data_IF_642259054817
#
_entry.id   IF_642259054817
#
_cell.length_a   1.000
_cell.length_b   1.000
_cell.length_c   1.000
_cell.angle_alpha   90.00
_cell.angle_beta   90.00
_cell.angle_gamma   90.00
#
_symmetry.space_group_name_H-M   'P 1'
#
loop_
_entity.id
_entity.type
_entity.pdbx_description
1 polymer ?
#
# COMPACT_ATOMS: atom_id res chain seq x y z
N UNK A 1 -5.99 1.16 1.15
CA UNK A 1 -5.40 2.52 1.70
C UNK A 1 -6.49 3.51 0.90
N UNK A 2 -6.46 2.85 -0.20
CA UNK A 2 -7.21 4.09 -0.82
C UNK A 2 -8.58 4.86 0.31
N UNK A 3 -9.22 4.27 0.77
CA UNK A 3 -10.49 4.41 1.92
C UNK A 3 -9.64 5.55 2.35
N UNK A 4 -8.41 5.53 3.09
CA UNK A 4 -7.79 6.70 3.77
C UNK A 4 -7.18 7.81 3.07
N UNK A 5 -6.98 7.83 2.30
CA UNK A 5 -6.75 8.95 0.40
C UNK A 5 -7.45 10.00 0.84
N UNK A 6 -8.65 9.63 1.09
CA UNK A 6 -9.59 11.33 1.69
C UNK A 6 -10.11 11.81 2.85
N UNK A 7 -9.38 11.22 3.78
CA UNK A 7 -9.75 11.23 5.49
C UNK A 7 -10.57 12.96 5.25
N UNK A 8 -9.43 13.40 4.96
CA UNK A 8 -10.11 15.30 4.63
C UNK A 8 -11.21 15.46 4.67
N UNK A 9 -11.65 14.78 3.58
CA UNK A 9 -12.96 14.82 3.24
C UNK A 9 -14.24 14.13 3.74
N UNK A 10 -14.01 13.35 5.06
CA UNK A 10 -14.99 12.76 5.49
C UNK A 10 -15.58 13.47 6.56
N UNK A 11 -16.80 13.56 6.61
CA UNK A 11 -17.62 13.79 7.60
C UNK A 11 -17.14 13.43 9.25
N UNK A 12 -16.97 12.32 8.77
CA UNK A 12 -16.43 11.27 10.73
C UNK A 12 -15.96 10.07 10.08
N UNK A 13 -14.05 10.61 9.88
CA UNK A 13 -13.29 9.78 9.66
C UNK A 13 -12.90 8.56 10.76
N UNK A 14 -13.04 8.60 11.73
CA UNK A 14 -13.25 7.51 12.89
C UNK A 14 -13.55 6.44 12.47
N UNK A 15 -15.14 6.99 12.04
CA UNK A 15 -16.46 5.31 11.50
C UNK A 15 -16.40 4.97 10.45
N UNK A 16 -16.01 5.63 9.30
CA UNK A 16 -16.09 5.65 8.17
C UNK A 16 -15.13 4.82 7.75
N UNK A 17 -13.73 5.15 7.51
CA UNK A 17 -12.68 4.32 7.42
C UNK A 17 -12.68 2.94 7.54
N UNK A 18 -13.15 2.81 8.63
CA UNK A 18 -12.76 1.39 9.50
C UNK A 18 -14.07 0.32 8.51
N UNK A 19 -14.92 1.12 8.47
CA UNK A 19 -16.14 0.37 8.03
C UNK A 19 -16.42 0.37 6.78
N UNK A 20 -16.37 1.07 6.22
CA UNK A 20 -15.78 0.92 3.95
C UNK A 20 -14.51 0.10 3.75
N UNK A 21 -13.36 0.31 4.88
CA UNK A 21 -12.28 -0.57 4.17
C UNK A 21 -12.31 -1.72 4.76
N UNK A 22 -12.75 -2.35 5.58
CA UNK A 22 -13.58 -4.04 5.81
C UNK A 22 -15.05 -4.29 4.93
N UNK A 23 -15.67 -3.73 4.72
CA UNK A 23 -17.00 -4.21 3.88
C UNK A 23 -16.84 -4.16 2.58
N UNK A 24 -15.29 -3.47 1.87
CA UNK A 24 -15.18 -3.60 0.31
C UNK A 24 -13.97 -4.68 0.57
N UNK A 25 -12.74 -5.29 1.54
CA UNK A 25 -12.26 -6.05 1.52
C UNK A 25 -13.06 -7.57 1.60
N UNK A 26 -14.40 -7.80 2.27
CA UNK A 26 -15.21 -8.55 2.02
C UNK A 26 -15.82 -9.21 0.74
N UNK A 27 -16.49 -8.01 0.52
CA UNK A 27 -16.98 -7.87 -0.69
C UNK A 27 -16.15 -8.52 -1.70
N UNK A 28 -15.06 -7.68 -1.99
CA UNK A 28 -13.77 -7.99 -3.05
C UNK A 28 -13.48 -9.47 -2.91
N UNK A 29 -13.16 -9.87 -1.66
CA UNK A 29 -12.53 -11.34 -1.18
C UNK A 29 -13.96 -12.46 -1.62
N UNK A 30 -15.25 -12.19 -1.13
CA UNK A 30 -16.29 -12.94 -1.87
C UNK A 30 -16.41 -13.03 -3.20
N UNK A 31 -16.27 -11.58 -4.04
CA UNK A 31 -16.33 -11.60 -5.34
C UNK A 31 -15.19 -12.74 -5.97
N UNK A 32 -13.81 -12.61 -5.48
CA UNK A 32 -13.07 -13.15 -6.20
C UNK A 32 -12.98 -14.85 -6.04
N UNK A 33 -13.88 -15.05 -4.40
CA UNK A 33 -13.58 -16.63 -4.13
C UNK A 33 -14.85 -17.27 -4.73
N UNK A 34 -15.84 -16.49 -5.63
CA UNK A 34 -17.15 -17.09 -6.26
C UNK A 34 -16.56 -17.17 -7.56
N UNK A 35 -15.55 -16.38 -8.10
CA UNK A 35 -14.99 -16.49 -9.59
C UNK A 35 -14.29 -17.82 -9.80
N UNK A 36 -13.56 -18.08 -8.48
CA UNK A 36 -12.75 -19.28 -8.45
C UNK A 36 -13.58 -20.55 -8.96
N UNK A 37 -14.57 -20.67 -7.97
CA UNK A 37 -15.19 -21.89 -7.89
C UNK A 37 -16.12 -21.54 -9.19
N UNK A 38 -16.96 -20.39 -9.85
CA UNK A 38 -17.48 -20.64 -11.24
C UNK A 38 -16.65 -21.49 -12.48
N UNK A 39 -15.70 -20.42 -12.35
CA UNK A 39 -14.43 -21.04 -13.69
C UNK A 39 -14.20 -22.47 -13.61
N UNK A 40 -13.70 -23.22 -12.37
CA UNK A 40 -13.28 -24.39 -12.04
C UNK A 40 -14.64 -25.28 -12.53
N UNK A 41 -15.58 -24.79 -12.49
CA UNK A 41 -16.84 -25.54 -12.54
C UNK A 41 -17.22 -25.43 -14.10
N UNK A 42 -16.98 -24.53 -14.51
CA UNK A 42 -17.26 -24.21 -16.39
C UNK A 42 -16.38 -24.86 -17.10
N UNK A 43 -14.75 -24.45 -16.59
CA UNK A 43 -14.33 -24.71 -17.87
C UNK A 43 -13.12 -25.71 -17.37
N UNK A 44 -12.49 -26.75 -18.21
CA UNK A 44 -11.65 -27.43 -18.37
C UNK A 44 -9.84 -26.93 -17.94
N UNK A 45 -9.17 -27.33 -17.32
CA UNK A 45 -7.97 -26.95 -17.01
C UNK A 45 -7.20 -26.31 -18.38
N UNK A 46 -7.24 -27.11 -19.41
CA UNK A 46 -6.36 -26.41 -20.79
C UNK A 46 -6.79 -25.22 -20.79
N UNK A 47 -8.28 -25.24 -20.88
CA UNK A 47 -8.57 -23.74 -21.26
C UNK A 47 -8.45 -22.82 -20.27
N UNK A 48 -8.23 -22.74 -19.29
CA UNK A 48 -7.94 -22.17 -18.19
C UNK A 48 -6.57 -21.54 -18.35
N UNK A 49 -5.53 -22.05 -18.47
CA UNK A 49 -4.41 -22.34 -18.55
C UNK A 49 -3.83 -21.21 -19.62
N UNK A 50 -4.78 -21.22 -20.94
CA UNK A 50 -3.98 -21.07 -21.86
C UNK A 50 -4.97 -19.64 -22.36
N UNK A 51 -5.98 -19.59 -22.16
CA UNK A 51 -7.06 -18.83 -22.73
C UNK A 51 -6.80 -17.50 -21.09
N UNK A 52 -6.16 -16.16 -21.76
CA UNK A 52 -6.08 -15.13 -20.45
C UNK A 52 -7.48 -14.27 -20.72
N UNK A 53 -8.45 -14.01 -21.42
CA UNK A 53 -9.48 -13.43 -21.87
C UNK A 53 -11.27 -14.68 -21.35
N UNK A 54 -10.49 -15.93 -20.97
CA UNK A 54 -11.91 -16.56 -20.73
C UNK A 54 -12.92 -15.84 -19.89
N UNK A 55 -12.44 -15.20 -19.16
CA UNK A 55 -13.77 -14.49 -18.59
C UNK A 55 -15.09 -14.22 -19.48
N UNK A 56 -14.45 -13.12 -20.35
CA UNK A 56 -15.15 -12.55 -21.45
C UNK A 56 -15.55 -13.59 -22.22
N UNK A 57 -14.91 -14.78 -22.58
CA UNK A 57 -15.54 -15.83 -23.90
C UNK A 57 -17.06 -15.92 -23.36
N UNK A 58 -16.90 -16.30 -21.36
CA UNK A 58 -18.31 -16.95 -21.25
C UNK A 58 -19.59 -15.60 -21.11
N UNK A 59 -18.75 -14.26 -21.01
CA UNK A 59 -19.77 -13.20 -20.74
C UNK A 59 -21.08 -13.17 -21.68
N UNK A 60 -22.29 -13.35 -20.65
CA UNK A 60 -23.28 -12.63 -21.15
C UNK A 60 -24.16 -11.49 -21.02
N UNK A 61 -24.53 -10.51 -21.58
CA UNK A 61 -24.85 -11.05 -23.06
C UNK A 61 -23.64 -10.80 -24.60
N UNK A 62 -23.10 -9.96 -24.49
CA UNK A 62 -22.21 -9.95 -25.08
C UNK A 62 -20.17 -9.60 -24.82
N UNK A 63 -19.81 -10.34 -25.14
CA UNK A 63 -18.43 -10.28 -24.58
C UNK A 63 -17.57 -8.97 -24.54
N UNK A 64 -17.87 -8.37 -25.84
CA UNK A 64 -17.23 -7.01 -26.00
C UNK A 64 -17.14 -6.54 -24.31
N UNK A 65 -18.64 -6.58 -23.61
CA UNK A 65 -18.83 -5.79 -22.74
C UNK A 65 -17.88 -5.37 -21.47
N UNK A 66 -17.27 -6.99 -21.46
CA UNK A 66 -16.53 -7.48 -20.25
C UNK A 66 -15.14 -6.47 -20.81
N UNK A 67 -14.61 -6.80 -22.31
CA UNK A 67 -13.56 -5.81 -22.89
C UNK A 67 -13.30 -4.71 -22.85
N UNK A 68 -14.52 -4.16 -22.99
CA UNK A 68 -14.72 -2.36 -22.46
C UNK A 68 -14.54 -2.23 -21.14
N UNK A 69 -15.35 -2.82 -20.71
CA UNK A 69 -15.75 -2.64 -19.14
C UNK A 69 -14.02 -2.82 -18.45
N UNK A 70 -13.07 -3.83 -18.49
CA UNK A 70 -11.49 -4.22 -18.08
C UNK A 70 -10.47 -2.69 -18.95
N UNK A 71 -10.76 -2.27 -19.91
CA UNK A 71 -10.38 -0.86 -20.12
C UNK A 71 -10.79 0.02 -19.86
N UNK A 72 -11.93 0.40 -19.27
CA UNK A 72 -12.45 1.33 -18.75
C UNK A 72 -12.03 1.87 -17.52
N UNK A 73 -11.87 0.27 -16.16
CA UNK A 73 -11.58 -0.14 -15.25
C UNK A 73 -9.88 0.10 -14.98
N UNK A 74 -9.46 -0.52 -15.89
CA UNK A 74 -7.61 -0.26 -16.27
C UNK A 74 -7.29 1.14 -16.35
N UNK A 75 -8.14 1.99 -17.07
CA UNK A 75 -7.54 3.43 -16.98
C UNK A 75 -8.10 4.36 -15.98
N UNK A 76 -9.30 3.93 -15.55
CA UNK A 76 -9.57 4.22 -13.93
C UNK A 76 -9.26 3.86 -12.79
N UNK A 77 -8.15 2.75 -13.08
CA UNK A 77 -7.10 2.47 -12.07
C UNK A 77 -5.76 3.35 -12.00
N UNK A 78 -5.20 3.28 -13.18
CA UNK A 78 -4.21 3.82 -13.46
C UNK A 78 -3.93 5.53 -13.48
N UNK A 79 -5.18 5.97 -13.99
CA UNK A 79 -4.86 7.52 -13.63
C UNK A 79 -5.23 7.86 -12.20
N UNK A 80 -6.20 7.09 -11.10
CA UNK A 80 -6.50 7.41 -9.53
C UNK A 80 -5.03 6.94 -8.78
N UNK A 81 -4.49 6.01 -9.50
CA UNK A 81 -3.09 5.97 -9.13
C UNK A 81 -1.62 6.78 -8.94
N UNK A 82 -2.10 7.42 -10.19
CA UNK A 82 -1.08 8.22 -10.79
C UNK A 82 -1.29 9.41 -9.80
N UNK A 83 -2.30 9.98 -9.45
CA UNK A 83 -2.62 10.97 -9.14
C UNK A 83 -2.72 10.99 -7.41
N UNK A 84 -2.76 9.50 -6.60
CA UNK A 84 -2.64 9.47 -5.84
C UNK A 84 -0.91 9.08 -5.67
N UNK A 85 -0.27 8.81 -6.09
CA UNK A 85 1.21 8.55 -6.21
C UNK A 85 2.02 10.05 -5.85
N UNK A 86 1.62 10.83 -6.78
CA UNK A 86 2.29 12.02 -6.97
C UNK A 86 2.17 13.10 -5.62
N UNK A 87 0.67 13.05 -5.25
CA UNK A 87 0.30 13.94 -3.79
C UNK A 87 1.11 12.91 -3.03
N UNK A 88 1.61 11.68 -2.46
CA UNK A 88 2.49 11.07 -1.88
C UNK A 88 3.27 11.16 -1.73
N UNK A 89 4.01 11.76 -2.79
CA UNK A 89 5.26 11.48 -2.94
C UNK A 89 5.72 13.18 -2.70
N UNK A 90 4.54 14.12 -3.20
CA UNK A 90 4.93 15.66 -2.84
C UNK A 90 4.69 15.95 -1.51
N UNK A 91 3.93 15.30 -0.47
CA UNK A 91 3.54 15.68 0.91
C UNK A 91 4.54 14.85 1.62
N UNK A 92 5.79 13.87 1.57
CA UNK A 92 6.81 13.25 1.65
C UNK A 92 7.90 14.36 1.80
N UNK A 93 7.53 14.93 0.48
CA UNK A 93 9.13 16.28 0.01
C UNK A 93 8.46 17.38 0.91
N UNK A 94 7.33 17.71 1.47
CA UNK A 94 6.75 18.70 1.88
C UNK A 94 7.35 19.08 3.48
N UNK A 95 7.28 17.77 3.70
CA UNK A 95 7.49 17.10 5.01
C UNK A 95 9.20 17.60 5.82
N UNK A 96 10.24 17.65 4.39
CA UNK A 96 11.10 17.51 4.38
C UNK A 96 12.31 16.63 5.09
N UNK A 97 11.70 15.39 5.64
CA UNK A 97 12.36 14.35 6.31
C UNK A 97 13.34 13.38 5.81
N UNK A 98 13.00 13.78 3.99
CA UNK A 98 14.12 13.64 3.15
C UNK A 98 14.78 14.78 2.24
N UNK A 99 15.68 15.16 3.06
CA UNK A 99 15.86 16.03 2.40
C UNK A 99 16.31 16.47 0.43
N UNK A 100 16.72 15.14 0.27
CA UNK A 100 16.40 14.60 -1.17
C UNK A 100 15.90 14.66 -2.39
N UNK A 101 14.59 14.63 -1.47
CA UNK A 101 13.26 14.72 -2.17
C UNK A 101 12.53 16.28 -2.30
N UNK A 102 13.26 16.99 -1.41
CA UNK A 102 12.57 18.52 -1.81
C UNK A 102 12.75 19.04 -2.94
N UNK A 103 13.11 18.38 -3.78
CA UNK A 103 12.54 18.98 -5.34
C UNK A 103 11.50 18.94 -5.75
N UNK A 104 11.02 17.70 -5.32
CA UNK A 104 9.61 17.51 -5.63
C UNK A 104 8.48 18.03 -5.01
N UNK A 105 8.97 18.77 -3.81
CA UNK A 105 8.05 19.59 -2.77
C UNK A 105 6.99 20.82 -3.58
N UNK A 106 5.62 20.38 -3.68
CA UNK A 106 4.77 21.46 -4.41
C UNK A 106 4.41 22.23 -3.18
N UNK A 107 3.58 23.67 -2.97
CA UNK A 107 2.84 24.67 -2.46
C UNK A 107 1.44 24.23 -2.45
N UNK A 108 0.79 24.80 -0.88
CA UNK A 108 -0.38 23.74 -0.96
C UNK A 108 -1.11 24.46 -2.24
N UNK A 109 -2.36 23.56 -2.57
CA UNK A 109 -3.14 23.94 -3.45
C UNK A 109 -2.36 24.10 -5.03
N UNK A 110 -1.30 23.48 -4.98
CA UNK A 110 -0.52 23.56 -6.09
C UNK A 110 -0.13 21.98 -6.49
N UNK A 111 -0.77 21.79 -7.97
CA UNK A 111 -0.40 20.58 -8.75
C UNK A 111 1.43 20.27 -8.73
N UNK A 112 1.80 18.60 -8.06
CA UNK A 112 3.03 18.51 -7.89
C UNK A 112 3.62 18.03 -9.63
N UNK A 113 3.83 19.21 -10.28
CA UNK A 113 4.09 18.99 -11.85
C UNK A 113 5.41 18.08 -11.93
N UNK A 114 6.36 18.54 -11.04
CA UNK A 114 7.63 17.76 -11.16
C UNK A 114 7.53 15.92 -10.42
N UNK A 115 6.73 16.05 -9.36
CA UNK A 115 6.48 14.48 -9.03
C UNK A 115 5.61 14.23 -10.43
N UNK A 116 4.92 14.62 -10.44
CA UNK A 116 3.54 13.90 -11.65
C UNK A 116 4.79 14.04 -12.85
N UNK A 117 5.76 14.45 -13.62
CA UNK A 117 7.07 13.78 -14.43
C UNK A 117 7.87 12.71 -13.92
N UNK A 118 8.13 12.86 -12.62
CA UNK A 118 9.04 11.47 -12.12
C UNK A 118 7.97 10.35 -12.31
N UNK A 119 6.79 10.53 -12.05
CA UNK A 119 6.25 9.33 -11.82
C UNK A 119 5.21 8.99 -13.30
N UNK A 120 4.99 9.43 -14.40
CA UNK A 120 4.60 9.08 -15.50
C UNK A 120 6.26 8.72 -16.02
N UNK A 121 7.13 9.58 -15.98
CA UNK A 121 8.38 8.54 -16.68
C UNK A 121 8.92 7.00 -16.09
N UNK A 122 8.64 6.57 -14.32
CA UNK A 122 8.65 5.83 -13.87
C UNK A 122 7.61 4.77 -14.55
N UNK A 123 6.64 5.19 -14.72
CA UNK A 123 5.92 4.58 -15.44
C UNK A 123 5.65 3.93 -16.64
N UNK A 124 6.18 5.06 -17.20
CA UNK A 124 6.67 4.81 -18.99
C UNK A 124 7.81 3.65 -18.68
N UNK A 125 8.59 4.07 -18.13
CA UNK A 125 9.90 2.75 -18.01
C UNK A 125 9.38 1.45 -18.10
N UNK A 126 8.37 1.03 -16.81
CA UNK A 126 7.66 0.01 -16.69
C UNK A 126 6.93 -0.62 -17.85
N UNK A 127 6.52 0.17 -18.18
CA UNK A 127 5.41 -0.19 -19.24
C UNK A 127 6.14 -0.93 -20.73
N UNK A 128 7.45 0.00 -20.58
CA UNK A 128 8.47 -0.66 -21.61
C UNK A 128 9.27 -2.04 -21.68
N UNK A 129 8.91 -2.66 -20.47
CA UNK A 129 9.42 -3.81 -19.99
C UNK A 129 8.17 -4.83 -21.05
N UNK A 130 6.95 -4.59 -21.21
CA UNK A 130 6.19 -5.01 -22.12
C UNK A 130 5.57 -6.40 -21.44
N UNK A 131 6.38 -7.06 -20.19
CA UNK A 131 5.59 -8.13 -19.94
C UNK A 131 4.75 -7.84 -18.41
N UNK A 132 3.73 -8.02 -18.12
CA UNK A 132 3.07 -7.86 -17.00
C UNK A 132 3.36 -8.97 -15.94
N UNK A 133 3.74 -10.19 -16.35
CA UNK A 133 4.07 -11.24 -15.22
C UNK A 133 5.37 -11.23 -14.21
N UNK A 134 6.23 -10.16 -15.24
CA UNK A 134 7.41 -9.34 -15.02
C UNK A 134 7.69 -8.33 -13.86
N UNK A 135 6.53 -7.69 -14.21
CA UNK A 135 5.90 -6.49 -13.52
C UNK A 135 5.17 -6.21 -12.08
N UNK A 136 4.57 -8.16 -12.27
CA UNK A 136 3.32 -8.09 -11.08
C UNK A 136 4.28 -8.38 -9.68
N UNK A 137 5.41 -9.12 -9.57
CA UNK A 137 6.08 -9.57 -8.59
C UNK A 137 6.92 -8.55 -7.54
N UNK A 138 7.36 -7.33 -8.52
CA UNK A 138 7.86 -6.25 -7.86
C UNK A 138 7.13 -5.37 -7.36
N UNK A 139 6.08 -5.23 -7.90
CA UNK A 139 4.85 -4.45 -7.05
C UNK A 139 4.23 -5.02 -5.65
N UNK A 140 3.92 -6.27 -5.70
CA UNK A 140 3.88 -7.20 -4.66
C UNK A 140 4.61 -6.62 -3.68
N UNK A 141 6.04 -6.90 -3.70
CA UNK A 141 6.65 -6.54 -2.89
C UNK A 141 6.90 -5.42 -2.07
N UNK A 142 6.86 -4.19 -2.84
CA UNK A 142 6.18 -3.09 -2.56
C UNK A 142 4.87 -2.73 -1.49
N UNK A 143 4.11 -3.31 -2.38
CA UNK A 143 3.06 -3.30 -1.61
C UNK A 143 2.86 -4.00 0.22
N UNK A 144 3.39 -5.24 0.15
CA UNK A 144 3.90 -6.10 1.27
C UNK A 144 4.47 -5.45 1.89
N UNK A 145 5.59 -4.38 1.75
CA UNK A 145 6.63 -3.82 2.23
C UNK A 145 5.78 -3.07 3.17
N UNK A 146 4.74 -2.70 2.70
CA UNK A 146 4.41 -1.20 3.41
C UNK A 146 3.49 -1.26 4.25
N UNK A 147 2.39 -2.86 4.09
CA UNK A 147 1.85 -3.40 5.02
C UNK A 147 2.58 -4.27 6.21
N UNK A 148 3.95 -4.63 5.94
CA UNK A 148 4.87 -4.99 7.24
C UNK A 148 4.86 -3.97 7.60
N UNK A 149 5.53 -2.69 7.35
CA UNK A 149 6.00 -1.63 7.99
C UNK A 149 5.01 -0.74 9.07
N UNK A 150 3.47 -1.25 8.30
CA UNK A 150 2.67 -0.13 9.24
C UNK A 150 1.81 -1.22 9.89
N UNK A 151 2.01 -2.76 10.17
CA UNK A 151 1.10 -3.66 11.00
C UNK A 151 2.20 -3.47 11.99
N UNK A 152 3.98 -3.55 12.03
CA UNK A 152 4.77 -3.41 12.64
C UNK A 152 5.18 -1.98 13.69
N UNK A 153 4.89 -1.50 12.93
CA UNK A 153 4.70 0.45 13.40
C UNK A 153 3.45 0.45 14.70
N UNK A 154 2.38 -0.80 14.51
CA UNK A 154 1.60 -0.38 15.27
C UNK A 154 1.59 -1.58 16.27
N UNK A 155 2.19 -2.48 16.15
CA UNK A 155 2.58 -3.40 17.03
C UNK A 155 3.52 -2.84 18.25
N UNK A 156 4.58 -2.24 17.28
CA UNK A 156 5.76 -1.62 18.28
C UNK A 156 4.75 -0.54 19.14
N UNK A 157 4.13 0.66 18.58
CA UNK A 157 3.64 1.66 19.59
C UNK A 157 2.67 0.86 20.77
N UNK A 158 2.08 0.25 20.65
CA UNK A 158 1.66 -0.70 21.72
C UNK A 158 2.22 -1.24 22.73
N UNK A 159 3.22 -2.08 21.99
CA UNK A 159 4.29 -2.33 22.94
C UNK A 159 4.81 -1.93 23.85
N UNK A 160 5.34 -0.61 23.09
CA UNK A 160 6.37 0.40 23.82
C UNK A 160 5.30 0.96 24.91
N UNK A 161 4.09 0.81 24.67
CA UNK A 161 3.05 1.64 25.58
C UNK A 161 3.49 3.37 25.07
N UNK A 162 3.30 3.68 23.96
CA UNK A 162 3.73 5.21 23.73
C UNK A 162 2.32 5.98 23.90
N UNK A 163 2.48 6.84 24.57
CA UNK A 163 1.53 8.13 25.59
C UNK A 163 0.76 8.62 24.16
N UNK A 164 1.02 8.68 23.02
CA UNK A 164 0.33 9.13 22.11
C UNK A 164 -0.68 8.01 21.42
N UNK A 165 -0.01 7.07 21.39
CA UNK A 165 -1.00 5.55 21.12
C UNK A 165 -2.38 5.48 22.09
N UNK A 166 -3.71 5.64 21.34
CA UNK A 166 -5.02 5.20 21.65
C UNK A 166 -5.98 4.40 20.86
N UNK A 167 -5.54 2.90 20.33
CA UNK A 167 -6.42 2.89 19.54
C UNK A 167 -7.56 2.87 19.82
N UNK A 168 -9.00 3.13 19.23
CA UNK A 168 -9.89 3.26 19.98
C UNK A 168 -10.64 2.23 19.40
N UNK A 169 -10.28 1.45 18.20
CA UNK A 169 -11.33 0.03 16.99
C UNK A 169 -11.25 -0.73 17.81
N UNK A 170 -12.33 -1.52 18.68
CA UNK A 170 -12.82 -2.63 19.40
C UNK A 170 -12.39 -3.22 18.99
N UNK A 171 -11.89 -3.99 17.46
CA UNK A 171 -10.99 -5.17 16.95
C UNK A 171 -9.51 -5.11 16.97
N UNK A 172 -9.11 -4.19 17.39
CA UNK A 172 -7.78 -4.16 17.51
C UNK A 172 -6.94 -4.47 18.82
N UNK A 173 -5.75 -5.56 18.20
CA UNK A 173 -4.92 -6.21 19.44
C UNK A 173 -3.71 -6.18 19.01
N UNK A 174 -2.67 -5.99 19.43
CA UNK A 174 -1.19 -5.83 18.96
C UNK A 174 -0.63 -7.37 18.37
N UNK A 175 -1.34 -8.31 18.73
CA UNK A 175 -0.67 -9.65 18.38
C UNK A 175 -1.17 -10.05 16.94
N UNK A 176 -2.49 -9.77 16.37
CA UNK A 176 -3.30 -9.39 15.28
C UNK A 176 -2.29 -8.43 14.11
N UNK A 177 -1.75 -7.67 14.72
CA UNK A 177 -0.50 -6.23 13.87
C UNK A 177 0.68 -7.34 13.84
N UNK A 178 1.36 -7.79 14.53
CA UNK A 178 2.45 -8.50 14.57
C UNK A 178 2.08 -9.67 13.92
N UNK A 179 1.40 -10.69 13.98
CA UNK A 179 0.87 -11.86 13.31
C UNK A 179 0.37 -11.36 11.41
N UNK A 180 -0.07 -10.25 11.14
CA UNK A 180 -0.01 -9.65 9.68
C UNK A 180 1.13 -9.19 9.44
N UNK A 181 1.97 -8.53 10.08
CA UNK A 181 3.47 -8.23 9.53
C UNK A 181 4.27 -9.86 9.58
N UNK A 182 4.57 -10.38 10.04
CA UNK A 182 5.02 -11.63 10.13
C UNK A 182 4.53 -12.36 8.48
N UNK A 183 3.58 -12.79 8.65
CA UNK A 183 2.65 -13.24 7.49
C UNK A 183 2.72 -12.24 6.25
N UNK A 184 3.02 -11.04 6.21
CA UNK A 184 3.46 -10.29 4.58
C UNK A 184 5.02 -10.50 4.51
N UNK A 185 5.58 -10.67 5.96
CA UNK A 185 7.34 -10.80 5.29
C UNK A 185 7.40 -12.42 5.24
N UNK A 186 6.57 -13.28 5.70
CA UNK A 186 7.09 -14.56 5.07
C UNK A 186 6.40 -14.92 3.69
N UNK A 187 4.79 -14.16 3.32
CA UNK A 187 4.82 -13.95 1.77
C UNK A 187 5.80 -13.75 0.78
N UNK A 188 6.44 -12.31 1.19
CA UNK A 188 7.51 -12.01 0.19
C UNK A 188 8.67 -13.01 -0.13
N UNK A 189 9.06 -13.71 1.01
CA UNK A 189 10.28 -14.53 0.91
C UNK A 189 9.72 -16.05 -0.35
N UNK A 190 8.33 -16.22 0.37
CA UNK A 190 7.69 -17.36 -0.64
C UNK A 190 7.46 -16.71 -2.07
N UNK A 191 7.35 -15.52 -2.43
CA UNK A 191 7.13 -15.70 -3.47
C UNK A 191 9.02 -15.29 -4.60
N UNK A 192 9.49 -14.44 -3.87
CA UNK A 192 10.66 -14.13 -4.52
C UNK A 192 11.80 -13.46 -3.04
N UNK A 193 12.65 -14.83 -2.75
CA UNK A 193 13.22 -14.13 -1.98
C UNK A 193 14.54 -13.31 -1.52
N UNK A 194 15.32 -13.26 -3.14
CA UNK A 194 16.38 -12.26 -3.38
C UNK A 194 15.74 -11.15 -3.84
N UNK A 195 14.64 -10.66 -4.32
CA UNK A 195 13.66 -9.42 -4.71
C UNK A 195 13.52 -8.84 -3.21
N UNK A 196 12.76 -10.03 -2.37
CA UNK A 196 12.40 -9.67 -0.94
C UNK A 196 13.65 -9.08 0.17
N UNK A 197 14.67 -9.60 -0.18
CA UNK A 197 15.87 -9.18 0.61
C UNK A 197 16.61 -7.97 0.38
N UNK A 198 16.37 -7.64 -1.39
CA UNK A 198 16.79 -6.57 -1.78
C UNK A 198 15.79 -5.53 -0.96
N UNK A 199 14.22 -5.46 -1.29
CA UNK A 199 13.27 -4.57 -1.15
C UNK A 199 13.52 -4.17 0.50
N UNK A 200 13.55 -5.26 1.51
CA UNK A 200 13.77 -4.81 2.84
C UNK A 200 15.04 -4.38 3.20
N UNK A 201 16.40 -4.37 3.01
CA UNK A 201 17.59 -3.76 2.53
C UNK A 201 17.28 -1.91 2.19
N UNK A 202 16.24 -2.31 1.38
CA UNK A 202 15.95 -1.32 0.42
C UNK A 202 15.30 -0.10 1.67
N UNK A 203 14.43 -0.44 2.41
CA UNK A 203 13.90 -0.07 3.54
C UNK A 203 14.42 -0.06 4.52
N UNK A 204 15.22 -0.59 4.73
CA UNK A 204 15.61 -0.33 6.42
C UNK A 204 16.81 0.98 5.82
N UNK A 205 17.58 0.91 4.97
CA UNK A 205 18.31 2.15 4.27
C UNK A 205 17.71 3.49 5.07
N UNK A 206 16.19 3.77 4.03
CA UNK A 206 15.41 4.60 3.92
C UNK A 206 15.07 5.07 5.27
N UNK A 207 14.79 4.15 6.14
CA UNK A 207 14.48 4.23 7.31
C UNK A 207 15.71 4.68 8.53
N UNK A 208 16.70 4.30 8.24
CA UNK A 208 18.10 5.11 9.11
C UNK A 208 18.25 6.29 8.43
N UNK A 209 18.39 6.53 7.26
CA UNK A 209 18.56 8.05 6.82
C UNK A 209 17.56 8.81 7.33
N UNK A 210 16.37 8.73 6.93
CA UNK A 210 15.09 9.73 7.98
C UNK A 210 15.12 9.98 9.15
N UNK A 211 15.68 8.61 9.90
CA UNK A 211 15.82 8.61 11.46
C UNK A 211 16.98 9.73 11.68
N UNK A 212 18.14 9.64 10.93
CA UNK A 212 18.95 10.28 11.29
C UNK A 212 18.73 12.19 11.05
N UNK A 213 18.50 12.28 9.98
CA UNK A 213 17.83 13.31 9.40
C UNK A 213 16.80 13.80 10.34
N UNK A 214 16.07 13.23 10.97
CA UNK A 214 14.73 13.65 11.97
C UNK A 214 15.16 13.97 13.02
N UNK A 215 16.57 13.65 13.82
CA UNK A 215 16.70 14.30 14.70
C UNK A 215 17.61 15.77 14.41
N UNK A 216 17.96 16.45 13.86
CA UNK A 216 17.67 17.86 13.48
C UNK A 216 16.27 18.55 13.29
N UNK A 217 15.09 17.79 12.83
CA UNK A 217 13.83 18.38 12.86
C UNK A 217 13.55 18.39 13.84
N UNK A 218 12.80 19.76 14.24
CA UNK A 218 11.55 19.61 15.94
C UNK A 218 10.45 18.85 15.51
N UNK A 219 10.48 17.30 14.94
CA UNK A 219 9.56 16.26 15.17
C UNK A 219 10.01 15.51 16.15
N UNK A 220 8.62 15.44 17.31
CA UNK A 220 9.02 14.30 18.30
C UNK A 220 9.66 13.34 18.13
N UNK A 221 10.45 12.72 17.90
CA UNK A 221 10.99 11.05 17.46
C UNK A 221 10.28 10.00 18.25
N UNK A 222 10.66 9.32 17.86
CA UNK A 222 9.18 7.77 18.20
C UNK A 222 9.96 7.25 19.06
N UNK A 223 11.47 7.39 19.12
CA UNK A 223 12.13 6.92 20.27
C UNK A 223 12.04 7.73 21.64
N UNK A 224 11.40 9.43 21.49
CA UNK A 224 11.06 9.79 22.46
C UNK A 224 10.14 9.25 23.78
N UNK A 225 9.08 8.48 22.78
CA UNK A 225 7.90 7.96 23.95
C UNK A 225 8.77 6.58 24.37
N UNK A 226 9.69 6.37 23.58
CA UNK A 226 10.73 5.15 24.59
C UNK A 226 11.38 5.71 25.61
N UNK A 227 12.18 6.95 25.58
CA UNK A 227 12.88 7.92 26.20
C UNK A 227 12.21 8.13 27.85
N UNK A 228 10.70 9.08 27.27
CA UNK A 228 10.05 9.29 28.51
C UNK A 228 9.27 8.39 29.34
N UNK A 229 9.22 7.01 28.72
CA UNK A 229 8.54 6.16 29.32
C UNK A 229 9.90 5.29 30.17
N UNK A 230 11.20 5.27 29.80
CA UNK A 230 12.03 4.89 30.68
C UNK A 230 12.38 5.88 31.29
N UNK A 231 12.25 7.11 31.24
CA UNK A 231 12.73 7.78 32.55
C UNK A 231 11.30 7.88 33.30
N UNK A 232 10.16 7.79 32.76
CA UNK A 232 8.99 6.95 33.72
C UNK A 232 9.27 6.09 34.75
N UNK A 233 9.54 4.71 34.43
CA UNK A 233 9.48 4.08 34.93
C UNK A 233 11.15 3.88 36.13
N UNK A 234 12.22 4.91 36.14
CA UNK A 234 13.04 5.01 36.95
C UNK A 234 12.78 6.03 38.17
N UNK A 235 11.84 6.72 37.64
CA UNK A 235 11.61 7.36 39.03
C UNK A 235 10.34 7.27 39.32
#
# INVERSE_FOLDING_TARGET
>A
MAGANRSADLKDPKSSIPTGTLFAQIATSLIYMTFIFVFGAVAPRETLLNDKFFAATIAWPVREIVVYGVMASSIGAGLSSMVSGTRLLSAIASDGTLPILKIFAAPPGKEPRLALLASACLCTLAISVGELNAIAPILTMFFLMCYTCVNMSCAICELVNDPSWRPTFRFYHWSVSLFAALLCVWMMFAMAPIIAAVAILFCATIFTYASYNSHNAKWGDGFQGMKFQLAKNLA
#
